data_IF_232231478596
#
_entry.id   IF_232231478596
#
_cell.length_a   1.000
_cell.length_b   1.000
_cell.length_c   1.000
_cell.angle_alpha   90.00
_cell.angle_beta   90.00
_cell.angle_gamma   90.00
#
_symmetry.space_group_name_H-M   'P 1'
#
loop_
_entity.id
_entity.type
_entity.pdbx_description
1 polymer ?
#
# COMPACT_ATOMS: atom_id res chain seq x y z
N UNK A 1 -9.74 -50.40 -33.88
CA UNK A 1 -9.71 -49.14 -32.61
C UNK A 1 -8.28 -49.24 -31.53
N UNK A 2 -7.66 -49.10 -31.43
CA UNK A 2 -6.68 -48.56 -30.24
C UNK A 2 -5.41 -48.15 -30.29
N UNK A 3 -5.61 -46.45 -30.06
CA UNK A 3 -4.15 -46.13 -30.30
C UNK A 3 -2.58 -45.85 -29.79
N UNK A 4 -2.09 -46.62 -29.67
CA UNK A 4 -0.95 -46.15 -29.01
C UNK A 4 -0.15 -45.12 -29.59
N UNK A 5 0.61 -44.32 -29.15
CA UNK A 5 1.55 -43.21 -28.95
C UNK A 5 2.31 -43.12 -28.13
N UNK A 6 3.05 -43.12 -27.88
CA UNK A 6 4.79 -42.46 -27.32
C UNK A 6 4.46 -41.40 -27.21
N UNK A 7 4.88 -40.40 -25.85
CA UNK A 7 5.25 -39.06 -25.85
C UNK A 7 6.72 -39.06 -25.53
N UNK A 8 7.67 -39.57 -26.00
CA UNK A 8 9.07 -39.02 -25.96
C UNK A 8 9.65 -38.89 -26.95
N UNK A 9 9.91 -38.19 -28.27
CA UNK A 9 10.51 -37.31 -29.18
C UNK A 9 11.25 -36.30 -29.15
N UNK A 10 12.61 -36.16 -29.13
CA UNK A 10 12.94 -35.09 -28.22
C UNK A 10 13.39 -34.51 -29.75
N UNK A 11 12.74 -33.03 -29.91
CA UNK A 11 12.99 -32.07 -31.09
C UNK A 11 14.46 -31.08 -31.05
N UNK A 12 15.40 -31.61 -30.98
CA UNK A 12 16.48 -30.93 -30.55
C UNK A 12 16.75 -29.79 -31.83
N UNK A 13 15.79 -28.60 -31.15
CA UNK A 13 15.95 -27.75 -31.81
C UNK A 13 15.70 -26.24 -30.68
N UNK A 14 16.28 -25.80 -29.68
CA UNK A 14 16.60 -24.48 -28.87
C UNK A 14 15.92 -23.27 -29.77
N UNK A 15 14.61 -22.85 -29.94
CA UNK A 15 14.36 -21.88 -30.78
C UNK A 15 15.51 -20.51 -29.93
N UNK A 16 16.65 -20.23 -31.60
CA UNK A 16 17.34 -18.93 -30.55
C UNK A 16 16.29 -17.87 -30.01
N UNK A 17 17.57 -17.35 -28.68
CA UNK A 17 16.42 -16.38 -28.23
C UNK A 17 16.87 -14.83 -28.97
N UNK A 18 15.73 -14.13 -29.50
CA UNK A 18 15.46 -13.29 -30.31
C UNK A 18 16.59 -12.56 -30.00
N UNK A 19 16.57 -11.29 -31.19
CA UNK A 19 17.61 -10.54 -31.16
C UNK A 19 17.23 -8.99 -30.07
N UNK A 20 18.03 -8.91 -29.04
CA UNK A 20 17.44 -7.85 -28.14
C UNK A 20 17.08 -6.08 -28.81
N UNK A 21 17.59 -6.36 -29.94
CA UNK A 21 17.57 -5.20 -30.90
C UNK A 21 16.22 -4.99 -31.69
N UNK A 22 15.70 -6.33 -31.96
CA UNK A 22 14.73 -6.22 -32.71
C UNK A 22 12.91 -5.84 -32.27
N UNK A 23 12.95 -5.37 -30.73
CA UNK A 23 12.13 -4.62 -30.32
C UNK A 23 11.83 -3.16 -30.39
N UNK A 24 11.52 -2.29 -31.73
CA UNK A 24 11.38 -1.68 -32.15
C UNK A 24 10.04 -1.04 -31.47
N UNK A 25 9.20 -0.67 -30.17
CA UNK A 25 8.31 -0.41 -29.99
C UNK A 25 8.21 1.19 -30.06
N UNK A 26 8.22 1.44 -31.73
CA UNK A 26 7.18 3.13 -31.94
C UNK A 26 5.97 2.95 -31.03
N UNK A 27 6.18 3.43 -29.54
CA UNK A 27 5.42 4.21 -29.51
C UNK A 27 4.74 5.65 -29.43
N UNK A 28 3.67 5.75 -30.06
CA UNK A 28 2.82 7.22 -30.24
C UNK A 28 2.75 7.98 -29.60
N UNK A 29 2.83 9.11 -29.01
CA UNK A 29 2.36 10.11 -27.90
C UNK A 29 0.86 9.54 -27.68
N UNK A 30 0.17 9.70 -28.62
CA UNK A 30 -1.55 8.81 -27.94
C UNK A 30 -1.38 8.03 -27.19
N UNK A 31 -0.68 7.14 -27.63
CA UNK A 31 -0.57 5.16 -26.90
C UNK A 31 0.14 5.94 -25.10
N UNK A 32 1.31 6.69 -25.38
CA UNK A 32 1.87 7.17 -24.33
C UNK A 32 1.02 7.96 -23.44
N UNK A 33 0.09 8.99 -23.39
CA UNK A 33 -0.82 9.85 -22.90
C UNK A 33 -1.99 9.28 -22.72
N UNK A 34 -2.52 7.92 -23.14
CA UNK A 34 -3.03 6.90 -22.83
C UNK A 34 -3.27 6.27 -21.66
N UNK A 35 -1.68 5.93 -21.62
CA UNK A 35 -0.92 4.68 -20.67
C UNK A 35 -0.47 5.98 -19.26
N UNK A 36 -0.20 6.94 -19.10
CA UNK A 36 -0.12 8.44 -17.94
C UNK A 36 -1.93 8.16 -17.70
N UNK A 37 -2.63 8.12 -18.31
CA UNK A 37 -4.31 8.15 -17.65
C UNK A 37 -4.56 7.00 -16.73
N UNK A 38 -3.98 5.76 -17.58
CA UNK A 38 -4.52 4.68 -17.03
C UNK A 38 -3.70 4.76 -16.10
N UNK A 39 -2.42 4.98 -15.50
CA UNK A 39 -1.37 4.82 -14.69
C UNK A 39 -2.00 5.77 -13.37
N UNK A 40 -2.64 7.33 -14.06
CA UNK A 40 -3.44 7.69 -12.62
C UNK A 40 -4.46 6.81 -12.02
N UNK A 41 -5.75 6.45 -13.28
CA UNK A 41 -6.71 5.82 -12.44
C UNK A 41 -6.47 4.69 -11.81
N UNK A 42 -5.42 3.88 -11.73
CA UNK A 42 -5.01 2.72 -11.05
C UNK A 42 -4.52 3.02 -9.75
N UNK A 43 -3.47 4.01 -10.25
CA UNK A 43 -2.54 4.95 -8.59
C UNK A 43 -4.09 5.35 -7.90
N UNK A 44 -4.93 5.79 -8.17
CA UNK A 44 -6.50 6.84 -7.61
C UNK A 44 -7.29 5.58 -6.85
N UNK A 45 -7.13 4.34 -7.89
CA UNK A 45 -8.03 3.40 -7.46
C UNK A 45 -7.58 2.50 -6.20
N UNK A 46 -6.56 2.96 -6.05
CA UNK A 46 -5.33 2.02 -4.84
C UNK A 46 -4.82 2.79 -3.75
N UNK A 47 -4.77 4.67 -4.17
CA UNK A 47 -4.24 5.19 -2.94
C UNK A 47 -5.03 6.21 -3.08
N UNK A 48 -6.08 6.43 -3.67
CA UNK A 48 -7.20 7.76 -3.59
C UNK A 48 -7.49 8.06 -2.42
N UNK A 49 -8.34 9.30 -1.34
CA UNK A 49 -7.72 10.31 -2.30
C UNK A 49 -6.26 10.62 -2.15
N UNK A 50 -5.46 11.26 -3.64
CA UNK A 50 -4.43 11.59 -3.88
C UNK A 50 -4.09 13.11 -4.59
N UNK A 51 -3.06 13.37 -4.62
CA UNK A 51 -2.32 14.48 -5.31
C UNK A 51 -2.12 14.16 -6.82
N UNK A 52 -1.74 14.77 -8.00
CA UNK A 52 -0.53 14.70 -9.03
C UNK A 52 0.95 14.13 -8.65
N UNK A 53 1.06 15.32 -7.26
CA UNK A 53 2.26 15.17 -6.78
C UNK A 53 3.05 13.95 -5.99
N UNK A 54 1.41 13.58 -5.22
CA UNK A 54 1.81 11.91 -4.98
C UNK A 54 1.82 10.73 -5.99
N UNK A 55 1.26 11.25 -7.19
CA UNK A 55 1.83 9.77 -8.09
C UNK A 55 3.06 10.34 -8.64
N UNK A 56 3.30 11.82 -8.71
CA UNK A 56 4.92 12.17 -9.56
C UNK A 56 6.13 11.34 -8.44
N UNK A 57 5.73 11.32 -7.27
CA UNK A 57 6.40 10.89 -6.11
C UNK A 57 6.64 9.37 -5.66
N UNK A 58 5.19 8.99 -6.29
CA UNK A 58 4.96 6.96 -5.91
C UNK A 58 5.96 6.12 -7.31
N UNK A 59 5.28 7.26 -8.63
CA UNK A 59 5.58 6.58 -9.87
C UNK A 59 7.15 6.51 -10.01
N UNK A 60 7.87 7.93 -9.68
CA UNK A 60 9.24 8.19 -10.05
C UNK A 60 8.88 9.26 -11.32
N UNK A 61 7.54 9.25 -12.20
CA UNK A 61 7.49 10.64 -13.03
C UNK A 61 7.79 11.97 -12.71
N UNK A 62 7.61 12.15 -13.99
CA UNK A 62 7.96 14.17 -13.77
C UNK A 62 6.65 14.79 -13.72
N UNK A 63 6.41 15.79 -12.37
CA UNK A 63 5.75 16.39 -12.47
C UNK A 63 4.30 17.01 -13.57
N UNK A 64 4.98 17.23 -14.44
CA UNK A 64 4.32 17.72 -15.68
C UNK A 64 3.84 17.04 -16.29
N UNK A 65 4.19 15.07 -15.91
CA UNK A 65 3.63 14.02 -16.57
C UNK A 65 2.29 14.19 -16.06
N UNK A 66 2.33 13.92 -14.57
CA UNK A 66 1.43 12.84 -14.00
C UNK A 66 0.17 14.54 -13.98
N UNK A 67 0.52 15.73 -13.74
CA UNK A 67 -0.54 16.94 -14.21
C UNK A 67 -1.08 16.62 -15.37
N UNK A 68 -0.32 16.51 -16.32
CA UNK A 68 -1.30 16.38 -17.79
C UNK A 68 -2.13 14.66 -17.75
N UNK A 69 -1.26 14.09 -17.23
CA UNK A 69 -2.17 12.36 -17.15
C UNK A 69 -3.70 12.80 -16.37
N UNK A 70 -3.37 13.75 -14.80
CA UNK A 70 -5.02 14.14 -14.00
C UNK A 70 -5.92 14.75 -15.03
N UNK A 71 -5.05 15.78 -15.91
CA UNK A 71 -5.93 16.55 -16.67
C UNK A 71 -7.35 15.41 -17.62
N UNK A 72 -6.16 14.52 -18.22
CA UNK A 72 -7.01 13.65 -18.83
C UNK A 72 -8.13 12.89 -18.32
N UNK A 73 -7.81 12.55 -17.29
CA UNK A 73 -9.37 12.19 -16.39
C UNK A 73 -10.05 12.97 -15.45
N UNK A 74 -9.84 14.32 -15.56
CA UNK A 74 -10.33 15.33 -14.78
C UNK A 74 -12.00 14.90 -14.88
N UNK A 75 -12.65 14.87 -15.67
CA UNK A 75 -14.35 14.56 -15.45
C UNK A 75 -14.64 13.39 -14.78
N UNK A 76 -13.69 12.89 -14.44
CA UNK A 76 -13.68 11.32 -13.41
C UNK A 76 -13.96 11.53 -12.15
N UNK A 77 -13.00 12.89 -11.78
CA UNK A 77 -12.80 12.76 -10.08
C UNK A 77 -13.52 14.03 -9.92
N UNK A 78 -13.70 13.90 -8.23
CA UNK A 78 -14.09 14.79 -7.44
C UNK A 78 -12.97 14.88 -6.46
N UNK A 79 -12.96 16.64 -6.30
CA UNK A 79 -12.29 17.49 -5.16
C UNK A 79 -12.63 16.43 -3.55
N UNK A 80 -12.06 16.44 -3.07
CA UNK A 80 -12.21 16.29 -1.46
C UNK A 80 -11.14 16.77 -0.55
N UNK A 81 -11.52 17.07 0.54
CA UNK A 81 -10.27 17.89 1.58
C UNK A 81 -10.03 16.65 2.51
N UNK A 82 -8.61 16.46 2.44
CA UNK A 82 -7.49 15.71 3.63
C UNK A 82 -6.89 16.31 4.55
N UNK A 83 -6.90 16.33 5.58
CA UNK A 83 -6.19 16.87 6.13
C UNK A 83 -5.54 18.59 6.64
N UNK A 84 -6.83 19.14 6.21
CA UNK A 84 -6.88 20.65 5.46
C UNK A 84 -6.12 20.78 3.92
N UNK A 85 -6.17 20.05 3.07
CA UNK A 85 -5.35 20.01 1.91
C UNK A 85 -6.70 19.23 0.87
N UNK A 86 -6.56 19.93 -0.36
CA UNK A 86 -7.22 19.83 -1.49
C UNK A 86 -6.56 18.15 -1.76
N UNK A 87 -7.29 17.04 -2.13
CA UNK A 87 -7.13 15.45 -2.82
C UNK A 87 -7.96 15.14 -3.59
N UNK A 88 -7.64 14.43 -4.63
CA UNK A 88 -8.71 13.96 -5.50
C UNK A 88 -8.96 12.64 -5.20
N UNK A 89 -10.54 11.47 -5.64
CA UNK A 89 -9.92 10.89 -5.62
C UNK A 89 -11.60 10.25 -6.78
N UNK A 90 -11.33 9.04 -7.56
CA UNK A 90 -12.12 8.75 -8.80
C UNK A 90 -14.08 8.89 -7.89
N UNK A 91 -14.83 9.21 -9.22
CA UNK A 91 -16.09 9.78 -8.80
C UNK A 91 -16.73 8.21 -8.77
N UNK A 92 -16.10 7.28 -8.74
CA UNK A 92 -16.82 5.83 -8.94
C UNK A 92 -16.56 5.50 -7.06
N UNK A 93 -16.16 6.37 -6.23
CA UNK A 93 -16.19 6.14 -4.67
C UNK A 93 -16.36 7.05 -3.94
N UNK A 94 -17.54 8.22 -5.00
CA UNK A 94 -18.06 9.32 -4.07
C UNK A 94 -18.78 8.73 -2.87
N UNK A 95 -19.55 7.41 -3.48
CA UNK A 95 -20.65 7.17 -2.23
C UNK A 95 -20.06 6.48 -0.46
N UNK A 96 -18.74 6.40 -0.68
CA UNK A 96 -17.82 5.89 0.35
C UNK A 96 -17.40 7.33 1.19
N UNK A 97 -17.69 8.69 1.00
CA UNK A 97 -17.81 10.16 1.78
C UNK A 97 -19.57 9.84 2.44
N UNK A 98 -20.62 9.29 2.16
CA UNK A 98 -21.23 9.08 2.80
C UNK A 98 -22.03 8.05 4.11
N UNK A 99 -20.77 7.14 3.80
CA UNK A 99 -21.00 6.05 4.38
C UNK A 99 -20.77 6.37 6.36
N UNK A 100 -21.39 5.48 6.57
CA UNK A 100 -21.28 6.11 8.14
C UNK A 100 -20.25 5.55 9.00
N UNK A 101 -19.29 5.92 9.76
CA UNK A 101 -18.06 5.66 10.99
C UNK A 101 -18.67 4.07 10.93
N UNK A 102 -17.61 3.58 11.13
CA UNK A 102 -17.23 1.89 11.49
C UNK A 102 -18.05 1.96 13.01
N UNK A 103 -18.62 1.36 13.39
CA UNK A 103 -19.12 1.42 14.87
C UNK A 103 -17.76 1.25 16.05
N UNK A 104 -16.65 0.75 15.85
CA UNK A 104 -15.79 0.44 16.38
C UNK A 104 -13.85 0.59 15.55
N UNK A 105 -13.45 0.73 16.30
CA UNK A 105 -11.73 1.40 16.06
C UNK A 105 -11.37 0.19 15.16
N UNK A 106 -11.29 0.65 13.89
CA UNK A 106 -10.03 -0.62 12.81
C UNK A 106 -8.79 -0.81 13.34
N UNK A 107 -8.60 -1.54 13.68
CA UNK A 107 -6.81 -2.02 14.15
C UNK A 107 -6.20 -2.21 13.02
N UNK A 108 -4.83 -2.02 12.63
CA UNK A 108 -3.96 -2.71 11.99
C UNK A 108 -2.73 -2.57 12.02
N UNK A 109 -1.80 -3.92 11.98
CA UNK A 109 -0.31 -3.93 12.16
C UNK A 109 0.24 -3.79 10.96
N UNK A 110 0.68 -2.82 9.92
CA UNK A 110 1.55 -2.86 9.26
C UNK A 110 2.75 -2.83 8.99
N UNK A 111 3.62 -3.88 8.50
CA UNK A 111 5.07 -4.32 8.50
C UNK A 111 5.71 -3.40 7.96
N UNK A 112 6.81 -3.18 7.74
CA UNK A 112 8.10 -2.62 7.37
C UNK A 112 7.67 -2.24 5.50
N UNK A 113 7.75 -1.28 5.03
CA UNK A 113 7.67 -0.90 4.01
C UNK A 113 6.00 -1.62 3.25
N UNK A 114 5.09 -1.06 4.56
CA UNK A 114 3.19 -1.59 3.97
C UNK A 114 3.24 -0.15 2.64
N UNK A 115 2.55 -0.63 2.07
CA UNK A 115 2.35 0.44 0.74
C UNK A 115 1.33 1.82 1.15
N UNK A 116 0.67 1.44 2.38
CA UNK A 116 -0.17 2.58 3.00
C UNK A 116 0.39 3.63 3.35
N UNK A 117 1.87 3.49 3.89
CA UNK A 117 2.76 4.68 4.27
C UNK A 117 3.54 4.96 2.69
N UNK A 118 3.27 3.79 1.99
CA UNK A 118 4.53 4.37 0.56
C UNK A 118 3.47 4.56 -0.63
N UNK A 119 2.86 5.33 -0.75
CA UNK A 119 1.66 5.02 -1.93
C UNK A 119 1.72 6.98 -2.18
N UNK A 120 2.25 7.62 -1.01
CA UNK A 120 2.57 9.16 -1.01
C UNK A 120 3.12 10.03 -1.18
N UNK A 121 3.66 11.27 -0.98
CA UNK A 121 4.64 11.88 -1.40
C UNK A 121 5.00 12.43 0.05
N UNK A 122 3.83 12.36 0.79
CA UNK A 122 3.70 13.10 2.41
C UNK A 122 2.44 11.96 3.44
N UNK A 123 2.86 11.93 4.45
CA UNK A 123 2.38 11.18 5.39
C UNK A 123 1.48 11.76 6.06
N UNK A 124 1.42 13.18 6.48
CA UNK A 124 0.64 13.87 7.13
C UNK A 124 -0.35 13.36 7.61
N UNK A 125 -1.68 12.56 6.57
CA UNK A 125 -2.47 12.39 6.70
C UNK A 125 -3.09 11.20 8.17
N UNK A 126 -1.95 10.09 7.63
CA UNK A 126 -1.44 9.04 8.31
C UNK A 126 -1.18 9.24 10.19
N UNK A 127 0.14 10.22 9.43
CA UNK A 127 1.31 9.85 10.42
C UNK A 127 1.35 11.44 11.66
N UNK A 128 1.06 11.38 12.66
CA UNK A 128 0.92 13.29 13.50
C UNK A 128 2.80 13.21 13.21
N UNK A 129 2.98 14.56 12.89
CA UNK A 129 4.49 15.21 12.80
C UNK A 129 5.09 14.84 14.19
N UNK A 130 5.04 15.08 15.15
CA UNK A 130 5.54 14.42 16.70
C UNK A 130 6.44 13.15 16.46
N UNK A 131 5.56 12.26 15.64
CA UNK A 131 6.06 10.96 15.96
C UNK A 131 6.72 10.38 14.49
N UNK A 132 6.66 11.01 13.51
CA UNK A 132 7.39 10.68 12.04
C UNK A 132 8.98 10.29 12.44
N UNK A 133 10.09 11.20 12.98
CA UNK A 133 11.36 10.17 13.19
C UNK A 133 10.88 8.96 14.17
N UNK A 134 10.01 8.32 14.79
CA UNK A 134 9.85 7.05 15.35
C UNK A 134 9.39 6.07 14.07
N UNK A 135 8.71 6.21 12.86
CA UNK A 135 8.46 5.63 12.01
C UNK A 135 9.49 5.53 10.77
N UNK A 136 10.02 7.07 10.35
CA UNK A 136 10.84 6.82 9.31
C UNK A 136 12.13 8.14 10.08
N UNK A 137 13.37 7.09 10.85
CA UNK A 137 14.13 8.12 11.21
C UNK A 137 15.18 8.75 10.17
N UNK A 138 15.11 8.40 8.87
CA UNK A 138 16.00 8.31 7.52
C UNK A 138 16.68 7.41 7.17
N UNK A 139 17.79 7.58 6.54
CA UNK A 139 18.28 6.23 6.06
C UNK A 139 17.62 4.98 5.27
N UNK A 140 16.39 5.85 4.45
CA UNK A 140 14.93 4.28 3.59
C UNK A 140 14.74 3.52 4.44
N UNK A 141 14.83 3.42 5.75
CA UNK A 141 13.85 2.44 6.71
C UNK A 141 12.51 2.86 7.27
N UNK A 142 11.42 2.38 6.89
CA UNK A 142 10.19 2.20 7.23
C UNK A 142 9.59 1.24 8.62
N UNK A 143 9.59 2.40 9.51
CA UNK A 143 9.19 0.84 10.91
C UNK A 143 7.96 0.18 10.50
N UNK A 144 7.58 -0.86 11.33
CA UNK A 144 6.18 -1.68 11.39
C UNK A 144 5.66 -0.59 12.37
N UNK A 145 4.29 -0.26 11.76
CA UNK A 145 3.45 0.93 11.93
C UNK A 145 2.03 0.39 12.62
N UNK A 146 1.20 0.66 14.26
CA UNK A 146 0.15 0.31 14.94
C UNK A 146 -0.43 1.41 13.80
N UNK A 147 -1.53 1.21 13.08
CA UNK A 147 -2.88 1.97 12.96
C UNK A 147 -3.84 1.47 13.63
N UNK A 148 -4.72 3.02 14.40
CA UNK A 148 -6.21 3.13 14.59
C UNK A 148 -6.84 3.90 13.53
N UNK A 149 -8.12 3.14 13.12
CA UNK A 149 -8.71 4.26 12.43
C UNK A 149 -8.10 5.09 10.65
N UNK A 150 -6.78 4.69 10.63
CA UNK A 150 -6.02 4.99 9.86
C UNK A 150 -4.73 5.68 10.05
N UNK A 151 -4.81 6.28 11.46
CA UNK A 151 -3.78 6.95 12.09
C UNK A 151 -2.44 6.24 13.08
N UNK A 152 -1.80 6.36 12.61
CA UNK A 152 -0.73 6.16 13.28
C UNK A 152 -0.42 6.19 14.62
N UNK A 153 -0.73 5.28 15.59
CA UNK A 153 -0.90 5.27 17.21
C UNK A 153 0.26 4.55 18.06
N UNK A 154 1.36 4.07 16.89
CA UNK A 154 2.58 3.03 17.39
C UNK A 154 3.23 2.72 16.42
N UNK A 155 4.30 2.22 16.96
CA UNK A 155 5.02 1.49 16.36
C UNK A 155 5.38 -0.21 16.97
N UNK A 156 5.42 -1.46 15.96
CA UNK A 156 5.56 -2.74 16.64
C UNK A 156 7.08 -3.56 16.19
N UNK A 157 7.09 -3.88 16.73
CA UNK A 157 8.21 -5.29 16.36
C UNK A 157 7.87 -6.76 16.48
N UNK A 158 8.70 -7.64 15.83
CA UNK A 158 8.14 -9.00 16.57
C UNK A 158 9.81 -9.54 16.67
N UNK A 159 9.69 -10.91 16.98
CA UNK A 159 10.99 -11.69 17.71
C UNK A 159 10.28 -12.82 17.60
N UNK A 160 11.18 -13.72 16.56
CA UNK A 160 10.44 -15.00 16.44
C UNK A 160 11.00 -16.28 17.32
N UNK A 161 10.53 -17.02 18.20
CA UNK A 161 11.32 -18.03 18.72
C UNK A 161 10.95 -19.12 18.96
N UNK A 162 11.42 -20.40 17.69
CA UNK A 162 10.69 -21.63 17.31
C UNK A 162 9.29 -21.95 16.61
N UNK A 163 7.99 -21.82 17.10
CA UNK A 163 6.66 -21.71 16.92
C UNK A 163 6.36 -20.63 17.82
N UNK A 164 6.90 -19.87 17.91
CA UNK A 164 6.21 -18.80 18.31
C UNK A 164 6.34 -17.27 17.96
N UNK A 165 5.75 -16.43 17.57
CA UNK A 165 6.55 -14.80 17.49
C UNK A 165 5.65 -14.14 18.79
N UNK A 166 6.75 -13.08 19.03
CA UNK A 166 6.48 -12.14 20.45
C UNK A 166 6.14 -11.23 19.50
N UNK A 167 5.20 -10.43 19.46
CA UNK A 167 4.99 -8.93 18.67
C UNK A 167 4.98 -8.15 19.99
N UNK A 168 5.76 -7.26 19.38
CA UNK A 168 6.36 -6.15 20.58
C UNK A 168 5.66 -4.90 20.46
N UNK A 169 4.44 -4.49 20.75
CA UNK A 169 3.92 -3.01 20.52
C UNK A 169 4.73 -1.77 21.18
N UNK A 170 4.89 -0.91 20.80
CA UNK A 170 5.17 0.21 21.44
C UNK A 170 4.63 1.55 21.02
N UNK A 171 3.26 1.48 21.61
CA UNK A 171 2.51 2.83 21.35
C UNK A 171 3.24 4.29 21.65
N UNK A 172 2.39 5.20 21.25
CA UNK A 172 2.49 6.88 21.24
C UNK A 172 1.61 7.56 22.74
N UNK A 173 0.89 6.94 22.92
CA UNK A 173 0.57 6.80 23.83
C UNK A 173 -1.01 6.32 24.68
N UNK A 174 -1.35 6.14 25.76
CA UNK A 174 -2.15 5.34 26.35
C UNK A 174 -2.90 4.90 25.21
N UNK A 175 -3.03 3.32 25.25
CA UNK A 175 -4.24 2.97 24.13
C UNK A 175 -5.77 2.68 24.65
N UNK A 176 -6.55 3.44 24.57
CA UNK A 176 -7.59 2.53 25.22
C UNK A 176 -8.43 1.48 25.11
N UNK A 177 -9.15 0.98 25.77
CA UNK A 177 -9.20 -0.69 26.32
C UNK A 177 -9.89 -1.02 25.34
N UNK A 178 -10.59 -0.27 24.33
CA UNK A 178 -11.73 -0.54 23.48
C UNK A 178 -11.12 -1.23 22.20
N UNK A 179 -9.83 -0.78 21.95
CA UNK A 179 -8.54 -1.55 20.56
C UNK A 179 -8.45 -2.72 21.15
N UNK A 180 -8.84 -3.39 22.35
CA UNK A 180 -8.31 -4.63 22.84
C UNK A 180 -8.32 -5.95 21.80
N UNK A 181 -9.63 -6.01 21.31
CA UNK A 181 -10.33 -6.85 20.35
C UNK A 181 -9.91 -6.89 19.05
N UNK A 182 -9.63 -5.52 18.49
CA UNK A 182 -8.84 -5.14 17.88
C UNK A 182 -7.49 -5.48 17.32
N UNK A 183 -6.75 -5.36 18.59
CA UNK A 183 -5.82 -5.78 18.63
C UNK A 183 -5.35 -7.72 18.77
N UNK A 184 -6.62 -7.85 19.53
CA UNK A 184 -5.99 -9.44 19.30
C UNK A 184 -6.53 -10.29 18.04
N UNK A 185 -7.48 -9.76 17.01
CA UNK A 185 -7.72 -10.10 16.15
C UNK A 185 -6.34 -9.73 15.19
N UNK A 186 -6.01 -8.58 14.87
CA UNK A 186 -4.43 -8.48 14.11
C UNK A 186 -3.34 -9.37 14.92
N UNK A 187 -3.36 -9.85 15.84
CA UNK A 187 -2.44 -10.58 16.19
C UNK A 187 -2.50 -12.26 16.32
N UNK A 188 -4.09 -12.88 16.14
CA UNK A 188 -4.34 -13.87 15.58
C UNK A 188 -4.12 -14.06 14.18
N UNK A 189 -5.03 -13.14 13.39
CA UNK A 189 -4.47 -12.89 12.16
C UNK A 189 -3.40 -13.49 11.11
N UNK A 190 -1.61 -12.78 12.30
CA UNK A 190 -0.40 -12.60 11.76
C UNK A 190 -0.22 -14.42 11.97
N UNK A 191 -0.73 -14.91 13.13
CA UNK A 191 -0.07 -16.63 13.87
C UNK A 191 -0.86 -17.34 12.80
N UNK A 192 -2.01 -16.97 12.67
CA UNK A 192 -3.23 -17.93 11.13
C UNK A 192 -1.87 -17.98 10.05
N UNK A 193 -1.44 -16.27 9.35
CA UNK A 193 -1.00 -16.30 8.20
C UNK A 193 0.41 -16.56 8.24
N UNK A 194 1.14 -16.80 9.49
CA UNK A 194 2.67 -17.46 9.63
C UNK A 194 3.01 -18.86 10.03
N UNK A 195 1.28 -19.47 10.35
CA UNK A 195 1.12 -20.69 11.09
C UNK A 195 1.88 -20.94 12.39
N UNK A 196 2.51 -19.92 13.54
CA UNK A 196 2.84 -19.97 14.32
C UNK A 196 1.90 -19.55 15.32
N UNK A 197 2.21 -19.81 16.87
CA UNK A 197 1.65 -18.97 18.24
C UNK A 197 2.02 -17.50 18.05
N UNK A 198 0.88 -17.27 18.55
CA UNK A 198 1.17 -15.06 18.50
C UNK A 198 1.26 -14.90 20.49
N UNK A 199 1.98 -14.05 20.13
CA UNK A 199 1.69 -13.14 21.47
C UNK A 199 2.23 -12.27 21.86
N UNK A 200 1.04 -11.21 22.27
CA UNK A 200 1.50 -9.51 22.45
C UNK A 200 1.63 -9.21 23.66
N UNK A 201 3.10 -8.06 23.53
CA UNK A 201 3.83 -7.69 24.43
C UNK A 201 3.02 -6.16 24.74
N UNK A 202 2.75 -5.47 25.28
CA UNK A 202 2.32 -4.16 24.82
C UNK A 202 3.73 -3.56 26.26
N UNK A 203 4.29 -2.77 25.89
CA UNK A 203 5.42 -1.37 26.30
C UNK A 203 4.90 -0.58 26.77
N UNK A 204 4.77 0.28 28.49
CA UNK A 204 4.06 1.61 28.40
C UNK A 204 4.60 2.87 27.61
N UNK A 205 4.02 3.63 27.25
CA UNK A 205 4.43 5.05 26.08
C UNK A 205 5.34 5.13 27.15
N UNK A 206 5.98 6.52 26.88
CA UNK A 206 7.52 7.21 27.22
C UNK A 206 6.32 8.53 28.30
#
# INVERSE_FOLDING_TARGET
>A
MNSSSNWLTTASGSPARPDPTSYSMQHSKESSESAFAELARRYLKAYGPATPEDLAAWSGMPISKTRAAWQLIADQLIEVEIAGQPAWMLKTYEKWLDEPPIPAPVVRLLPSFDTYLLGYKKRDFAVPPQHARRINAGGGLLNPVLLVDGLAVGTWKSKQQKQRLEVILQPFDQLPPDLQPGLQAEITDLGRFLGVETALQVIPPP
#
